data_IF_436000775397
#
_entry.id   IF_436000775397
#
_cell.length_a   1.000
_cell.length_b   1.000
_cell.length_c   1.000
_cell.angle_alpha   90.00
_cell.angle_beta   90.00
_cell.angle_gamma   90.00
#
_symmetry.space_group_name_H-M   'P 1'
#
loop_
_entity.id
_entity.type
_entity.pdbx_description
1 polymer ?
#
# COMPACT_ATOMS: atom_id res chain seq x y z
N UNK A 1 -41.21 -2.01 10.91
CA UNK A 1 -40.45 -2.96 11.65
C UNK A 1 -39.11 -3.36 11.08
N UNK A 2 -38.44 -4.16 10.10
CA UNK A 2 -37.62 -4.26 9.25
C UNK A 2 -36.20 -3.62 9.53
N UNK A 3 -36.64 -2.04 9.39
CA UNK A 3 -35.44 -1.26 9.10
C UNK A 3 -34.71 -0.61 10.54
N UNK A 4 -35.47 -1.17 11.54
CA UNK A 4 -34.83 -0.71 12.70
C UNK A 4 -33.53 -1.96 13.42
N UNK A 5 -33.83 -3.28 12.69
CA UNK A 5 -33.08 -4.43 12.92
C UNK A 5 -31.91 -4.28 11.68
N UNK A 6 -32.38 -3.98 10.85
CA UNK A 6 -30.65 -4.16 9.80
C UNK A 6 -29.56 -2.61 10.20
N UNK A 7 -30.44 -1.63 10.77
CA UNK A 7 -29.80 -0.74 11.26
C UNK A 7 -28.94 -0.78 12.63
N UNK A 8 -29.54 -1.79 13.80
CA UNK A 8 -28.74 -2.91 14.71
C UNK A 8 -27.88 -3.77 14.36
N UNK A 9 -27.82 -4.17 13.45
CA UNK A 9 -27.16 -5.63 12.88
C UNK A 9 -25.62 -4.37 12.13
N UNK A 10 -26.02 -3.68 11.29
CA UNK A 10 -25.17 -2.82 11.45
C UNK A 10 -23.99 -1.88 12.08
N UNK A 11 -24.53 -1.46 13.28
CA UNK A 11 -23.98 -0.98 14.66
C UNK A 11 -23.14 -2.16 15.39
N UNK A 12 -23.77 -3.05 15.25
CA UNK A 12 -23.37 -4.47 16.34
C UNK A 12 -22.27 -4.98 14.96
N UNK A 13 -22.43 -5.03 13.86
CA UNK A 13 -21.13 -4.78 12.95
C UNK A 13 -19.93 -3.98 12.89
N UNK A 14 -20.05 -2.66 12.91
CA UNK A 14 -19.28 -2.07 12.81
C UNK A 14 -18.53 -1.67 14.53
N UNK A 15 -19.37 -2.42 15.25
CA UNK A 15 -18.71 -2.32 16.93
C UNK A 15 -17.91 -3.72 16.92
N UNK A 16 -18.23 -4.71 16.39
CA UNK A 16 -16.99 -5.81 16.26
C UNK A 16 -15.73 -5.86 15.48
N UNK A 17 -16.15 -5.25 14.21
CA UNK A 17 -14.48 -4.70 13.41
C UNK A 17 -14.58 -3.71 14.41
N UNK A 18 -14.54 -2.63 14.92
CA UNK A 18 -13.93 -1.37 15.79
C UNK A 18 -12.92 -2.04 17.24
N UNK A 19 -13.84 -3.32 17.63
CA UNK A 19 -13.08 -4.01 18.89
C UNK A 19 -11.76 -4.99 17.96
N UNK A 20 -12.09 -5.60 16.79
CA UNK A 20 -11.36 -6.14 16.69
C UNK A 20 -9.67 -5.40 15.64
N UNK A 21 -10.22 -4.26 15.48
CA UNK A 21 -9.04 -3.03 15.26
C UNK A 21 -8.22 -2.32 16.59
N UNK A 22 -8.72 -3.13 18.09
CA UNK A 22 -8.35 -2.37 19.22
C UNK A 22 -7.06 -3.33 19.15
N UNK A 23 -6.85 -4.64 18.55
CA UNK A 23 -6.00 -5.51 18.93
C UNK A 23 -4.42 -4.62 18.05
N UNK A 24 -4.43 -3.75 16.87
CA UNK A 24 -3.22 -3.48 16.43
C UNK A 24 -3.26 -1.94 17.43
N UNK A 25 -3.80 -1.47 18.53
CA UNK A 25 -3.34 -0.64 19.08
C UNK A 25 -1.87 -0.94 19.80
N UNK A 26 -1.49 -2.12 20.33
CA UNK A 26 -0.20 -2.99 21.25
C UNK A 26 0.72 -3.71 20.28
N UNK A 27 0.84 -3.37 18.88
CA UNK A 27 1.89 -3.97 18.01
C UNK A 27 3.04 -2.97 17.64
N UNK A 28 4.06 -3.39 19.28
CA UNK A 28 5.35 -2.08 19.21
C UNK A 28 6.09 -2.59 17.74
N UNK A 29 6.07 -1.90 16.92
CA UNK A 29 6.96 -1.74 15.75
C UNK A 29 8.06 -0.86 15.93
N UNK A 30 8.39 -1.43 16.90
CA UNK A 30 10.00 -0.89 17.61
C UNK A 30 10.84 -0.97 16.66
N UNK A 31 11.11 -0.30 15.38
CA UNK A 31 12.25 0.09 14.34
C UNK A 31 13.24 0.69 14.96
N UNK A 32 14.24 0.60 15.85
CA UNK A 32 15.37 1.53 16.32
C UNK A 32 16.81 0.77 16.20
N UNK A 33 17.26 1.35 15.44
CA UNK A 33 18.58 1.47 14.72
C UNK A 33 18.80 0.40 13.51
N UNK A 34 17.70 0.05 12.97
CA UNK A 34 17.70 -0.77 11.70
C UNK A 34 17.13 -2.33 11.32
N UNK A 35 15.58 -2.39 11.75
CA UNK A 35 15.05 -2.92 11.47
C UNK A 35 14.52 -3.44 9.90
N UNK A 36 15.19 -3.41 9.28
CA UNK A 36 15.26 -3.92 7.95
C UNK A 36 16.35 -3.48 7.19
N UNK A 37 17.09 -3.49 7.61
CA UNK A 37 18.54 -3.31 7.27
C UNK A 37 18.89 -4.57 6.48
N UNK A 38 19.29 -4.56 4.88
CA UNK A 38 19.47 -3.27 3.73
C UNK A 38 17.55 -3.80 3.34
N UNK A 39 17.09 -4.76 3.69
CA UNK A 39 15.60 -5.15 2.66
C UNK A 39 15.06 -3.92 2.05
N UNK A 40 14.20 -2.90 2.78
CA UNK A 40 13.70 -1.95 2.27
C UNK A 40 14.33 -1.00 1.32
N UNK A 41 15.55 -1.21 1.29
CA UNK A 41 16.59 -0.17 0.84
C UNK A 41 16.25 -0.33 -0.75
N UNK A 42 16.39 -2.34 -1.14
CA UNK A 42 16.96 -2.43 -1.77
C UNK A 42 15.34 -3.02 -2.95
N UNK A 43 14.15 -3.23 -1.14
CA UNK A 43 12.81 -3.12 -2.30
C UNK A 43 12.13 -1.43 -2.88
N UNK A 44 12.82 -0.80 -2.44
CA UNK A 44 12.80 0.77 -2.64
C UNK A 44 13.20 1.34 -3.72
N UNK A 45 14.79 0.35 -4.14
CA UNK A 45 15.80 0.73 -5.34
C UNK A 45 15.18 -0.29 -6.62
N UNK A 46 14.83 -1.50 -6.44
CA UNK A 46 13.95 -1.96 -7.14
C UNK A 46 12.43 -1.17 -7.25
N UNK A 47 12.04 -0.60 -6.76
CA UNK A 47 10.78 -0.02 -7.08
C UNK A 47 11.01 1.37 -8.06
N UNK A 48 12.04 1.88 -7.70
CA UNK A 48 12.46 2.84 -8.40
C UNK A 48 13.01 2.31 -10.00
N UNK A 49 13.78 1.75 -9.89
CA UNK A 49 14.34 0.88 -11.02
C UNK A 49 13.32 0.37 -12.23
N UNK A 50 11.94 -0.26 -11.51
CA UNK A 50 11.07 -1.04 -12.09
C UNK A 50 10.58 0.42 -13.01
N UNK A 51 9.67 1.69 -11.73
CA UNK A 51 8.94 2.74 -12.45
C UNK A 51 9.91 3.76 -13.59
N UNK A 52 11.03 3.82 -13.77
CA UNK A 52 12.29 4.55 -14.45
C UNK A 52 11.69 4.03 -15.24
N UNK A 53 11.68 2.52 -15.94
CA UNK A 53 11.79 1.33 -16.78
C UNK A 53 10.21 1.38 -17.33
N UNK A 54 9.48 1.57 -16.75
CA UNK A 54 7.52 1.76 -16.76
C UNK A 54 7.47 3.28 -17.54
N UNK A 55 8.35 4.33 -17.20
CA UNK A 55 8.45 5.69 -17.45
C UNK A 55 9.17 6.16 -18.97
N UNK A 56 10.19 5.01 -19.28
CA UNK A 56 10.74 5.04 -20.33
C UNK A 56 10.31 3.93 -21.73
N UNK A 57 9.32 3.02 -21.42
CA UNK A 57 8.39 2.16 -22.14
C UNK A 57 7.30 3.56 -22.77
N UNK A 58 6.54 4.46 -21.49
CA UNK A 58 5.93 5.54 -21.56
C UNK A 58 6.03 6.13 -22.85
N UNK A 59 7.50 6.65 -22.42
CA UNK A 59 7.75 8.10 -23.39
C UNK A 59 8.61 7.40 -25.03
N UNK A 60 9.03 6.59 -25.09
CA UNK A 60 8.58 5.79 -25.78
C UNK A 60 7.39 4.89 -26.94
N UNK A 61 6.41 4.83 -26.27
CA UNK A 61 4.99 5.06 -26.68
C UNK A 61 4.34 6.57 -26.76
N UNK A 62 4.69 7.68 -26.68
CA UNK A 62 4.37 8.78 -26.67
C UNK A 62 2.72 9.08 -26.11
N UNK A 63 2.63 7.85 -25.00
CA UNK A 63 0.89 7.52 -24.48
C UNK A 63 1.21 8.81 -22.85
N UNK A 64 2.14 9.21 -22.89
CA UNK A 64 2.60 10.26 -21.77
C UNK A 64 1.52 11.25 -21.41
N UNK A 65 1.25 12.10 -22.80
CA UNK A 65 0.64 12.70 -22.91
C UNK A 65 -1.11 12.85 -22.79
N UNK A 66 -1.22 11.37 -22.97
CA UNK A 66 -2.55 11.36 -22.14
C UNK A 66 -2.76 10.38 -21.33
N UNK A 67 -1.70 10.43 -20.51
CA UNK A 67 -1.54 9.58 -18.89
C UNK A 67 -1.95 10.89 -17.73
N UNK A 68 -2.78 11.84 -17.68
CA UNK A 68 -2.94 12.64 -16.66
C UNK A 68 -3.81 11.84 -15.68
N UNK A 69 -3.20 11.63 -14.33
CA UNK A 69 -2.29 12.04 -14.13
C UNK A 69 -0.81 11.56 -13.45
N UNK A 70 -0.03 11.47 -14.59
CA UNK A 70 0.86 10.90 -13.91
C UNK A 70 1.69 10.88 -12.84
N UNK A 71 1.96 12.00 -12.33
CA UNK A 71 2.31 12.85 -10.69
C UNK A 71 1.63 11.51 -9.54
N UNK A 72 0.70 10.56 -9.91
CA UNK A 72 0.00 9.80 -8.88
C UNK A 72 0.54 8.54 -9.19
N UNK A 73 0.64 8.34 -10.84
CA UNK A 73 0.42 6.85 -11.11
C UNK A 73 1.89 6.54 -11.07
N UNK A 74 2.71 7.25 -10.71
CA UNK A 74 4.57 6.72 -10.42
C UNK A 74 4.42 6.45 -9.18
N UNK A 75 4.05 7.32 -7.93
CA UNK A 75 4.63 6.91 -6.57
C UNK A 75 3.32 5.92 -6.11
N UNK A 76 2.66 5.71 -6.58
CA UNK A 76 1.35 4.33 -6.87
C UNK A 76 2.22 3.37 -7.06
N UNK A 77 2.67 2.86 -8.40
CA UNK A 77 3.27 1.74 -8.80
C UNK A 77 4.93 1.58 -7.73
N UNK A 78 5.88 2.69 -7.35
CA UNK A 78 7.06 2.66 -6.62
C UNK A 78 6.33 1.94 -5.52
N UNK A 79 5.27 2.56 -4.46
CA UNK A 79 4.66 1.91 -3.36
C UNK A 79 3.74 0.54 -3.87
N UNK A 80 3.21 0.47 -4.56
CA UNK A 80 2.60 -0.67 -5.04
C UNK A 80 3.62 -1.97 -4.71
N UNK A 81 4.74 -1.75 -5.96
CA UNK A 81 6.27 -2.73 -6.13
C UNK A 81 6.52 -2.92 -4.87
N UNK A 82 7.00 -1.70 -3.96
CA UNK A 82 7.87 -1.76 -2.83
C UNK A 82 6.94 -2.87 -2.09
N UNK A 83 5.71 -1.90 -1.50
CA UNK A 83 5.03 -3.12 -0.80
C UNK A 83 5.02 -4.73 -1.05
N UNK A 84 4.72 -5.24 -2.46
CA UNK A 84 4.78 -6.45 -3.11
C UNK A 84 5.63 -7.44 -2.98
N UNK A 85 6.93 -6.64 -3.39
CA UNK A 85 8.30 -7.25 -3.10
C UNK A 85 8.38 -6.95 -1.57
N UNK A 86 8.16 -6.46 -0.25
CA UNK A 86 8.32 -6.76 0.87
C UNK A 86 7.52 -7.96 1.45
N UNK A 87 6.00 -8.21 1.12
CA UNK A 87 5.59 -9.11 1.19
C UNK A 87 5.88 -10.80 0.87
N UNK A 88 6.56 -10.62 -0.62
CA UNK A 88 6.87 -11.70 -1.00
C UNK A 88 8.07 -12.36 -0.29
N UNK A 89 9.01 -11.26 -0.32
CA UNK A 89 10.72 -11.44 0.59
C UNK A 89 10.34 -11.34 1.78
N UNK A 90 10.03 -10.43 2.51
CA UNK A 90 9.80 -10.28 4.15
C UNK A 90 8.45 -10.70 4.64
N UNK A 91 7.72 -11.36 4.33
CA UNK A 91 6.24 -11.98 5.28
C UNK A 91 6.72 -12.95 5.85
#
# INVERSE_FOLDING_TARGET
>A
MSQSILKGLTVSALAVMMLALNGCSFSPSINVLGSYFPAWIICCAVGIGVTAFAHYLFARWKIIEQLWPLALLYPCLIIFVSCSLWLVLFR
#
